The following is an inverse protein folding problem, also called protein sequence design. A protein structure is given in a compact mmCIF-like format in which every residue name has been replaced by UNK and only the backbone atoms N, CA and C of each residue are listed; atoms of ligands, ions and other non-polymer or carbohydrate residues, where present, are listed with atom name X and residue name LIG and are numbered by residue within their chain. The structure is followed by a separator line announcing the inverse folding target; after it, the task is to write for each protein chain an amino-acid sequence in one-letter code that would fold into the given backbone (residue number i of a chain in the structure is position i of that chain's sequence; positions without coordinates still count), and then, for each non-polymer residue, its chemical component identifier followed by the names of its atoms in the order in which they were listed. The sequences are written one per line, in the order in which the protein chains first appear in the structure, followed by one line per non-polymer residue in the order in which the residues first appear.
data_IF_621019880610
#
_entry.id   IF_621019880610
#
_cell.length_a   1.000
_cell.length_b   1.000
_cell.length_c   1.000
_cell.angle_alpha   90.00
_cell.angle_beta   90.00
_cell.angle_gamma   90.00
#
_symmetry.space_group_name_H-M   'P 1'
#
loop_
_entity.id
_entity.type
_entity.pdbx_description
1 polymer ?
#
# COMPACT_ATOMS: atom_id res chain seq x y z
N UNK A 1 9.19 -10.39 -28.69
CA UNK A 1 9.05 -10.07 -27.86
C UNK A 1 9.11 -8.79 -26.98
N UNK A 2 8.20 -7.82 -27.31
CA UNK A 2 8.42 -6.89 -26.29
C UNK A 2 8.27 -6.63 -25.03
N UNK A 3 9.44 -7.01 -23.96
CA UNK A 3 9.15 -6.87 -22.20
C UNK A 3 8.82 -5.07 -22.20
N UNK A 4 7.56 -4.27 -22.01
CA UNK A 4 7.06 -3.66 -21.27
C UNK A 4 8.06 -2.97 -20.03
N UNK A 5 9.15 -2.66 -20.73
CA UNK A 5 10.63 -2.31 -19.73
C UNK A 5 10.42 -1.31 -18.56
N UNK A 6 9.50 -0.41 -19.62
CA UNK A 6 8.91 1.20 -19.04
C UNK A 6 7.75 1.65 -18.55
N UNK A 7 6.75 0.64 -17.96
CA UNK A 7 5.16 0.77 -17.76
C UNK A 7 5.66 0.92 -16.19
N UNK A 8 5.53 2.21 -15.76
CA UNK A 8 5.33 2.26 -14.58
C UNK A 8 4.07 2.90 -13.87
N UNK A 9 3.53 2.42 -12.49
CA UNK A 9 2.90 3.48 -12.03
C UNK A 9 2.76 4.78 -12.12
N UNK A 10 1.89 5.73 -12.19
CA UNK A 10 2.00 6.97 -11.94
C UNK A 10 2.24 7.35 -10.96
N UNK A 11 1.54 6.86 -10.20
CA UNK A 11 1.08 7.14 -8.37
C UNK A 11 1.03 5.27 -7.86
N UNK A 12 1.88 5.12 -6.51
CA UNK A 12 1.35 4.26 -5.85
C UNK A 12 0.99 4.67 -4.41
N UNK A 13 -0.12 3.93 -3.95
CA UNK A 13 -0.29 4.15 -2.72
C UNK A 13 -0.48 3.33 -1.69
N UNK A 14 0.71 3.52 -0.85
CA UNK A 14 0.86 2.21 -0.12
C UNK A 14 0.35 2.53 1.38
N UNK A 15 -0.39 1.43 1.74
CA UNK A 15 -1.70 1.41 2.91
C UNK A 15 -0.59 0.89 4.19
N UNK A 16 -0.08 1.67 4.91
CA UNK A 16 0.76 1.21 5.63
C UNK A 16 0.16 1.09 7.28
N UNK A 17 0.36 0.18 7.97
CA UNK A 17 -0.15 -0.73 9.06
C UNK A 17 0.80 -1.70 9.92
N UNK A 18 0.43 -1.66 11.16
CA UNK A 18 1.33 -3.12 11.92
C UNK A 18 0.53 -4.14 11.44
N UNK A 19 1.42 -5.18 11.23
CA UNK A 19 1.79 -6.58 10.67
C UNK A 19 0.42 -6.93 11.57
N UNK A 20 0.45 -7.26 12.84
CA UNK A 20 -0.36 -7.39 13.54
C UNK A 20 -1.60 -6.87 13.36
N UNK A 21 -1.91 -5.69 13.48
CA UNK A 21 -3.54 -5.02 12.80
C UNK A 21 -3.80 -5.73 11.49
N UNK A 22 -3.05 -5.92 10.77
CA UNK A 22 -3.33 -6.36 9.28
C UNK A 22 -3.81 -8.00 9.59
N UNK A 23 -2.76 -8.44 10.00
CA UNK A 23 -3.27 -10.40 9.81
C UNK A 23 -4.40 -10.17 10.72
N UNK A 24 -4.66 -9.75 12.25
CA UNK A 24 -5.67 -9.72 12.86
C UNK A 24 -7.50 -9.54 11.96
N UNK A 25 -7.19 -8.09 10.73
CA UNK A 25 -8.01 -8.06 9.83
C UNK A 25 -8.11 -9.17 9.02
N UNK A 26 -6.92 -9.49 8.58
CA UNK A 26 -7.09 -10.77 7.63
C UNK A 26 -7.85 -12.08 7.79
N UNK A 27 -7.22 -12.32 9.14
CA UNK A 27 -8.01 -13.29 10.03
C UNK A 27 -9.82 -13.39 9.76
N UNK A 28 -10.17 -12.17 10.23
CA UNK A 28 -11.48 -11.94 10.63
C UNK A 28 -12.33 -12.28 9.36
N UNK A 29 -11.92 -11.96 8.35
CA UNK A 29 -12.06 -12.28 6.87
C UNK A 29 -12.55 -13.25 6.25
N UNK A 30 -11.61 -13.94 6.91
CA UNK A 30 -11.85 -15.84 6.45
C UNK A 30 -10.96 -16.69 6.08
N UNK A 31 -10.57 -18.04 5.38
CA UNK A 31 -9.68 -18.48 5.10
C UNK A 31 -8.53 -18.09 4.26
N UNK A 32 -7.40 -17.99 5.49
CA UNK A 32 -6.40 -17.75 5.20
C UNK A 32 -5.45 -17.88 3.85
N UNK A 33 -5.21 -17.63 2.87
CA UNK A 33 -4.98 -18.42 1.65
C UNK A 33 -3.08 -18.49 1.98
N UNK A 34 -2.55 -18.41 0.90
CA UNK A 34 -0.90 -19.51 0.96
C UNK A 34 -0.42 -18.33 1.97
N UNK A 35 0.07 -17.00 1.47
CA UNK A 35 1.07 -16.24 2.15
C UNK A 35 0.06 -15.70 3.24
N UNK A 36 -0.85 -15.81 3.67
CA UNK A 36 -1.31 -15.31 4.88
C UNK A 36 -0.86 -16.30 5.89
N UNK A 37 -0.69 -17.11 5.70
CA UNK A 37 0.04 -18.78 6.49
C UNK A 37 1.74 -18.28 6.79
N UNK A 38 2.12 -17.45 6.04
CA UNK A 38 3.55 -16.96 6.21
C UNK A 38 4.03 -16.39 7.72
N UNK A 39 4.86 -16.43 8.64
CA UNK A 39 5.23 -16.00 9.69
C UNK A 39 5.31 -14.27 9.98
N UNK A 40 4.83 -13.96 10.84
CA UNK A 40 5.25 -12.42 11.14
C UNK A 40 6.91 -11.58 10.36
N UNK A 41 7.47 -12.35 10.53
CA UNK A 41 9.00 -12.12 9.75
C UNK A 41 8.81 -11.47 8.49
N UNK A 42 8.17 -12.25 7.76
CA UNK A 42 7.80 -12.21 6.09
C UNK A 42 7.13 -10.81 5.94
N UNK A 43 6.01 -10.88 6.68
CA UNK A 43 5.26 -9.61 6.79
C UNK A 43 5.95 -8.21 7.15
N UNK A 44 6.96 -8.57 8.09
CA UNK A 44 7.80 -7.33 8.36
C UNK A 44 8.83 -6.82 7.65
N UNK A 45 9.20 -8.41 6.77
CA UNK A 45 10.22 -8.12 5.57
C UNK A 45 9.52 -7.24 4.19
N UNK A 46 8.35 -7.65 3.97
CA UNK A 46 7.66 -7.42 3.23
C UNK A 46 7.56 -5.37 3.42
N UNK A 47 6.79 -5.64 4.75
CA UNK A 47 6.52 -3.62 4.68
C UNK A 47 7.87 -2.97 5.07
N UNK A 48 8.90 -3.57 5.68
CA UNK A 48 10.04 -2.62 5.84
C UNK A 48 10.28 -2.58 4.01
N UNK A 49 10.41 -3.68 2.95
CA UNK A 49 10.90 -2.90 1.41
C UNK A 49 9.62 -1.88 1.02
N UNK A 50 8.46 -1.81 1.48
CA UNK A 50 7.47 -0.79 0.77
C UNK A 50 7.66 0.31 1.66
N UNK A 51 7.83 0.41 2.69
CA UNK A 51 8.47 1.60 3.18
C UNK A 51 10.13 2.14 2.60
N UNK A 52 10.76 1.28 2.17
CA UNK A 52 11.99 1.93 2.08
C UNK A 52 11.57 2.43 -0.04
N UNK A 53 10.84 1.76 -0.44
CA UNK A 53 10.55 2.13 -2.29
C UNK A 53 9.79 3.23 -1.59
N UNK A 54 8.83 3.65 -1.15
CA UNK A 54 8.00 4.93 -0.45
C UNK A 54 9.22 6.01 -0.39
N UNK A 55 10.13 5.61 0.52
CA UNK A 55 11.22 6.43 1.25
C UNK A 55 12.22 6.84 -0.58
N UNK A 56 12.36 6.11 -1.41
CA UNK A 56 13.32 6.18 -2.91
C UNK A 56 12.93 6.77 -3.89
N UNK A 57 11.57 6.90 -3.64
CA UNK A 57 10.65 7.38 -4.37
C UNK A 57 9.78 8.16 -4.15
N UNK A 58 9.60 9.67 -3.14
CA UNK A 58 8.61 9.85 -3.13
C UNK A 58 7.54 10.53 -3.89
N UNK A 59 8.06 10.76 -5.28
CA UNK A 59 7.45 11.49 -6.25
C UNK A 59 6.68 10.35 -6.54
N UNK A 60 6.46 8.95 -6.63
CA UNK A 60 5.88 8.07 -7.26
C UNK A 60 5.22 7.38 -6.02
N UNK A 61 5.45 7.28 -4.82
CA UNK A 61 4.53 6.77 -4.04
C UNK A 61 4.20 7.41 -2.76
N UNK A 62 3.10 7.45 -2.43
CA UNK A 62 2.59 8.01 -1.11
C UNK A 62 2.15 6.61 0.13
N UNK A 63 2.03 7.84 1.36
CA UNK A 63 1.95 6.62 2.29
C UNK A 63 0.58 6.71 3.12
N UNK A 64 -0.19 5.97 3.21
CA UNK A 64 -1.74 6.31 3.63
C UNK A 64 -1.46 5.16 5.18
N UNK A 65 -2.07 6.35 5.78
CA UNK A 65 -2.62 5.47 7.72
C UNK A 65 -3.00 4.62 7.59
N UNK A 66 -2.75 3.40 7.49
CA UNK A 66 -4.11 2.47 7.01
C UNK A 66 -4.82 1.31 8.44
N UNK A 67 -3.58 1.98 9.58
CA UNK A 67 -3.90 1.55 11.15
C UNK A 67 -5.16 2.95 11.65
N UNK A 68 -5.49 3.57 11.31
CA UNK A 68 -6.89 4.31 11.05
C UNK A 68 -8.11 3.47 11.03
N UNK A 69 -9.52 4.05 11.59
CA UNK A 69 -10.55 4.01 11.65
C UNK A 69 -10.69 3.82 10.17
N UNK A 70 -11.64 3.11 9.22
CA UNK A 70 -11.44 3.19 7.55
C UNK A 70 -12.38 4.56 7.12
N UNK A 71 -13.31 5.35 8.02
CA UNK A 71 -13.14 6.57 7.64
C UNK A 71 -12.68 7.86 7.26
N UNK A 72 -11.43 7.36 8.56
CA UNK A 72 -10.11 8.70 8.57
C UNK A 72 -9.21 8.36 7.22
N UNK A 73 -8.75 7.30 7.16
CA UNK A 73 -8.34 6.46 5.89
C UNK A 73 -8.96 7.26 4.75
N UNK A 74 -10.28 6.98 4.54
CA UNK A 74 -11.36 7.71 3.55
C UNK A 74 -10.81 9.32 3.26
N UNK A 75 -11.00 9.89 4.15
CA UNK A 75 -10.97 11.44 4.38
C UNK A 75 -9.44 11.18 3.88
N UNK A 76 -8.31 10.91 4.62
CA UNK A 76 -6.73 11.10 4.27
C UNK A 76 -6.65 11.03 2.61
N UNK A 77 -7.42 9.98 1.83
CA UNK A 77 -7.29 8.97 0.26
C UNK A 77 -8.06 10.82 -0.28
N UNK A 78 -9.37 11.37 0.27
CA UNK A 78 -10.17 12.70 -0.13
C UNK A 78 -8.82 13.58 -0.88
N UNK A 79 -8.09 13.69 0.10
CA UNK A 79 -6.96 14.89 0.46
C UNK A 79 -5.87 14.71 -0.85
N UNK A 80 -6.01 13.28 -1.66
CA UNK A 80 -5.44 13.11 -2.88
C UNK A 80 -5.67 13.07 -3.82
N UNK A 81 -7.06 12.91 -3.94
CA UNK A 81 -8.04 13.17 -4.95
C UNK A 81 -7.40 13.95 -6.10
N UNK A 82 -7.46 15.71 -6.11
CA UNK A 82 -7.02 16.25 -6.62
C UNK A 82 -5.99 16.31 -7.26
N UNK A 83 -4.70 15.66 -6.83
CA UNK A 83 -3.14 15.02 -7.42
C UNK A 83 -3.70 14.26 -8.51
N UNK A 84 -4.91 13.59 -8.11
CA UNK A 84 -4.47 11.98 -8.80
C UNK A 84 -5.18 12.04 -9.92
N UNK A 85 -6.22 13.20 -10.02
CA UNK A 85 -6.85 13.76 -11.09
C UNK A 85 -6.07 14.87 -12.01
N UNK A 86 -5.20 15.11 -11.28
CA UNK A 86 -4.05 15.96 -12.71
C UNK A 86 -3.23 15.21 -13.54
N UNK A 87 -3.09 13.74 -12.55
CA UNK A 87 -1.89 13.50 -13.26
C UNK A 87 -2.65 12.43 -14.21
N UNK A 88 -3.94 11.96 -14.10
CA UNK A 88 -4.90 11.65 -15.40
C UNK A 88 -5.23 12.29 -16.71
N UNK A 89 -5.24 13.76 -16.36
CA UNK A 89 -5.20 14.39 -17.54
C UNK A 89 -4.01 14.82 -17.90
N UNK A 90 -2.57 14.30 -17.62
CA UNK A 90 -1.97 14.34 -18.57
C UNK A 90 -1.35 13.42 -19.68
#
# INVERSE_FOLDING_TARGET
MYKRQDLRPDLTLVFDLPVEIGLSRAAARGRLDRFEQEGRAFFDAVRSTYLQRAKADPARYRLVDAAQPLADVQASLDTLLPQLLELRRG
#
